data_IF_377942038010
#
_entry.id   IF_377942038010
#
_cell.length_a   1.000
_cell.length_b   1.000
_cell.length_c   1.000
_cell.angle_alpha   90.00
_cell.angle_beta   90.00
_cell.angle_gamma   90.00
#
_symmetry.space_group_name_H-M   'P 1'
#
loop_
_entity.id
_entity.type
_entity.pdbx_description
1 polymer ?
#
# COMPACT_ATOMS: atom_id res chain seq x y z
N UNK A 1 -1.82 21.43 24.44
CA UNK A 1 -2.27 21.23 22.73
C UNK A 1 -2.33 19.94 22.64
N UNK A 2 -3.94 19.56 22.07
CA UNK A 2 -4.25 18.37 21.47
C UNK A 2 -3.07 17.59 20.41
N UNK A 3 -3.11 18.25 19.45
CA UNK A 3 -2.27 17.66 18.45
C UNK A 3 -0.63 17.48 18.85
N UNK A 4 -0.30 18.13 19.95
CA UNK A 4 1.49 17.42 20.20
C UNK A 4 1.03 15.91 20.93
N UNK A 5 -0.03 15.65 22.18
CA UNK A 5 -0.16 15.10 22.70
C UNK A 5 -0.72 13.78 21.79
N UNK A 6 -1.42 13.44 20.46
CA UNK A 6 -2.06 13.21 19.58
C UNK A 6 -0.47 12.38 18.92
N UNK A 7 0.38 13.42 18.76
CA UNK A 7 1.51 13.02 18.21
C UNK A 7 2.40 12.19 18.57
N UNK A 8 2.44 12.40 19.73
CA UNK A 8 3.32 12.35 20.88
C UNK A 8 3.07 10.59 21.50
N UNK A 9 1.90 10.34 21.26
CA UNK A 9 0.75 8.52 21.47
C UNK A 9 1.31 8.03 20.50
N UNK A 10 1.32 8.95 19.11
CA UNK A 10 1.78 8.24 17.84
C UNK A 10 3.07 7.67 17.80
N UNK A 11 3.87 8.00 17.84
CA UNK A 11 5.37 8.18 18.23
C UNK A 11 5.88 7.03 19.33
N UNK A 12 5.02 6.85 20.21
CA UNK A 12 4.86 6.03 21.67
C UNK A 12 4.93 4.39 21.21
N UNK A 13 3.36 4.60 20.01
CA UNK A 13 2.95 3.65 19.69
C UNK A 13 3.79 3.00 18.42
N UNK A 14 4.20 3.42 17.74
CA UNK A 14 5.50 3.29 16.78
C UNK A 14 6.51 2.39 17.01
N UNK A 15 7.36 2.69 18.40
CA UNK A 15 8.48 2.84 19.08
C UNK A 15 7.90 1.19 19.67
N UNK A 16 6.72 0.93 20.48
CA UNK A 16 6.70 -0.19 21.09
C UNK A 16 6.55 -1.33 19.78
N UNK A 17 6.03 -0.98 18.50
CA UNK A 17 5.52 -1.80 17.81
C UNK A 17 7.23 -2.29 17.21
N UNK A 18 7.87 -1.33 17.08
CA UNK A 18 9.29 -1.39 16.57
C UNK A 18 9.86 -2.76 17.79
N UNK A 19 10.38 -2.17 18.46
CA UNK A 19 10.25 -2.88 19.74
C UNK A 19 10.28 -3.99 20.23
N UNK A 20 9.13 -4.31 19.64
CA UNK A 20 8.26 -6.23 19.56
C UNK A 20 9.06 -6.55 18.66
N UNK A 21 9.07 -6.29 17.26
CA UNK A 21 9.99 -7.25 15.99
C UNK A 21 11.85 -7.00 15.89
N UNK A 22 11.99 -6.53 17.14
CA UNK A 22 13.65 -5.89 17.14
C UNK A 22 13.99 -7.05 18.47
N UNK A 23 12.83 -8.19 18.96
CA UNK A 23 13.44 -8.94 19.58
C UNK A 23 13.56 -10.20 19.84
N UNK A 24 12.84 -10.93 18.29
CA UNK A 24 12.66 -11.92 17.69
C UNK A 24 13.69 -12.05 16.26
N UNK A 25 14.56 -13.05 16.12
CA UNK A 25 15.80 -13.10 14.72
C UNK A 25 15.10 -13.62 13.61
N UNK A 26 13.74 -13.92 13.76
CA UNK A 26 12.46 -14.30 12.50
C UNK A 26 11.91 -12.94 12.06
N UNK A 27 11.95 -11.79 12.59
CA UNK A 27 11.70 -10.64 11.71
C UNK A 27 12.97 -9.72 11.92
N UNK A 28 12.65 -9.58 10.44
CA UNK A 28 14.05 -8.41 9.59
C UNK A 28 13.10 -7.54 9.53
N UNK A 29 13.40 -6.01 10.24
CA UNK A 29 12.82 -4.84 10.00
C UNK A 29 12.88 -3.95 8.99
N UNK A 30 12.71 -2.82 8.29
CA UNK A 30 12.82 -2.37 7.36
C UNK A 30 12.09 -1.09 6.74
N UNK A 31 12.70 0.41 7.08
CA UNK A 31 11.89 1.24 6.23
C UNK A 31 11.37 1.05 4.30
N UNK A 32 10.05 0.67 4.94
CA UNK A 32 9.69 0.60 3.47
C UNK A 32 9.06 2.36 2.83
N UNK A 33 8.57 3.28 3.07
CA UNK A 33 8.40 4.43 3.19
C UNK A 33 8.62 5.19 4.37
N UNK A 34 8.11 6.79 4.02
CA UNK A 34 8.41 7.58 5.05
C UNK A 34 7.26 7.13 6.25
N UNK A 35 6.26 6.36 6.08
CA UNK A 35 4.65 6.44 6.65
C UNK A 35 4.62 4.68 6.94
N UNK A 36 5.30 3.52 6.46
CA UNK A 36 5.36 2.18 6.67
C UNK A 36 6.39 1.59 6.71
N UNK A 37 6.59 0.17 7.89
CA UNK A 37 7.36 -0.32 7.89
C UNK A 37 7.32 -1.61 6.82
N UNK A 38 8.78 -2.41 6.66
CA UNK A 38 8.39 -3.59 5.68
C UNK A 38 9.02 -4.44 7.19
N UNK A 39 8.14 -5.87 7.30
CA UNK A 39 8.49 -6.65 8.34
C UNK A 39 8.63 -8.03 7.13
N UNK A 40 9.84 -8.77 7.06
CA UNK A 40 10.02 -9.67 6.29
C UNK A 40 10.45 -10.93 7.25
N UNK A 41 9.20 -11.68 7.40
CA UNK A 41 9.56 -12.85 7.99
C UNK A 41 10.57 -14.23 7.42
N UNK A 42 11.43 -14.32 8.58
CA UNK A 42 11.98 -15.66 8.17
C UNK A 42 12.23 -16.68 9.47
N UNK A 43 11.60 -18.12 8.78
CA UNK A 43 11.37 -19.13 9.25
C UNK A 43 10.51 -20.38 8.72
N UNK A 44 10.89 -21.46 9.17
CA UNK A 44 10.41 -22.51 8.53
C UNK A 44 8.77 -22.38 7.72
N UNK A 45 8.95 -22.68 6.51
CA UNK A 45 7.07 -23.01 5.93
C UNK A 45 6.06 -23.53 6.96
N UNK A 46 6.27 -24.25 7.91
CA UNK A 46 5.06 -24.88 8.73
C UNK A 46 4.97 -23.83 10.19
N UNK A 47 6.26 -23.11 10.53
CA UNK A 47 6.18 -21.57 11.41
C UNK A 47 5.67 -20.14 10.50
N UNK A 48 5.18 -20.72 9.59
CA UNK A 48 5.18 -19.21 8.71
C UNK A 48 3.66 -18.90 9.14
N UNK A 49 2.78 -19.35 9.18
CA UNK A 49 1.37 -18.87 9.50
C UNK A 49 1.47 -18.27 10.76
N UNK A 50 2.07 -18.80 12.09
CA UNK A 50 1.83 -18.60 13.11
C UNK A 50 2.95 -17.51 13.72
N UNK A 51 4.13 -17.38 12.78
CA UNK A 51 4.90 -15.64 13.19
C UNK A 51 3.90 -14.80 12.04
N UNK A 52 3.15 -14.89 11.31
CA UNK A 52 2.53 -13.94 10.84
C UNK A 52 1.40 -13.33 11.08
N UNK A 53 0.82 -14.65 11.92
CA UNK A 53 -0.47 -14.12 13.42
C UNK A 53 0.05 -13.03 14.16
N UNK A 54 1.12 -14.11 14.73
CA UNK A 54 1.57 -13.02 15.78
C UNK A 54 2.13 -11.50 15.74
N UNK A 55 2.97 -11.52 14.29
CA UNK A 55 3.07 -10.20 13.85
C UNK A 55 1.42 -9.29 14.15
N UNK A 56 0.30 -9.65 13.12
CA UNK A 56 -0.31 -9.14 13.29
C UNK A 56 -1.19 -8.93 14.08
N UNK A 57 -1.04 -9.79 15.46
CA UNK A 57 -2.28 -9.60 16.62
C UNK A 57 -1.46 -8.34 17.64
N UNK A 58 0.10 -8.29 17.25
CA UNK A 58 0.79 -7.70 18.25
C UNK A 58 0.29 -5.84 17.83
N UNK A 59 0.33 -5.67 16.55
CA UNK A 59 -0.01 -4.74 16.02
C UNK A 59 -1.26 -4.49 16.51
N UNK A 60 -2.28 -4.81 16.07
CA UNK A 60 -3.14 -4.53 16.16
C UNK A 60 -3.61 -4.49 17.75
N UNK A 61 -2.88 -5.19 18.90
CA UNK A 61 -3.32 -5.36 20.21
C UNK A 61 -2.94 -3.53 20.83
N UNK A 62 -1.66 -3.41 20.21
CA UNK A 62 -1.19 -1.94 20.31
C UNK A 62 -1.81 -0.93 19.45
N UNK A 63 -2.61 -0.88 18.35
CA UNK A 63 -3.00 0.20 18.16
C UNK A 63 -4.79 0.45 18.40
N UNK A 64 -5.42 -0.44 19.18
CA UNK A 64 -6.38 -0.88 19.85
C UNK A 64 -6.61 -0.56 21.69
N UNK A 65 -5.76 -1.02 22.03
CA UNK A 65 -5.37 -0.20 23.52
C UNK A 65 -4.92 0.97 23.92
N UNK A 66 -4.46 1.73 23.08
CA UNK A 66 -4.20 3.43 23.43
C UNK A 66 -5.06 4.50 23.09
N UNK A 67 -6.37 3.86 22.95
CA UNK A 67 -7.26 4.95 22.72
C UNK A 67 -7.22 5.41 21.18
N UNK A 68 -6.07 5.13 20.25
CA UNK A 68 -5.53 6.08 19.24
C UNK A 68 -6.47 5.43 18.09
N UNK A 69 -7.65 6.36 17.87
CA UNK A 69 -8.26 6.14 16.63
C UNK A 69 -7.06 6.61 15.54
N UNK A 70 -5.82 5.68 15.85
CA UNK A 70 -4.92 5.52 14.56
C UNK A 70 -5.64 4.51 13.33
N UNK A 71 -5.32 5.78 12.11
CA UNK A 71 -5.75 4.21 11.05
C UNK A 71 -4.52 3.70 10.93
N UNK A 72 -4.74 2.25 10.89
CA UNK A 72 -3.56 0.94 11.01
C UNK A 72 -4.28 -0.08 9.76
N UNK A 73 -3.02 -0.72 9.05
CA UNK A 73 -3.48 -1.57 8.07
C UNK A 73 -1.73 -2.50 7.81
N UNK A 74 -1.93 -4.04 7.55
CA UNK A 74 -0.93 -4.59 7.44
C UNK A 74 -1.28 -5.14 5.89
N UNK A 75 -0.20 -5.26 5.37
CA UNK A 75 -0.30 -6.04 3.89
C UNK A 75 0.70 -7.56 3.99
N UNK A 76 0.01 -8.23 3.55
CA UNK A 76 0.90 -9.66 4.00
C UNK A 76 0.83 -10.65 2.66
N UNK A 77 2.28 -10.07 1.80
CA UNK A 77 3.07 -10.78 0.89
C UNK A 77 2.61 -12.39 0.87
N UNK A 78 2.21 -13.08 -0.25
CA UNK A 78 2.49 -14.41 -0.31
C UNK A 78 4.28 -15.03 -0.22
N UNK A 79 4.02 -16.35 0.72
CA UNK A 79 5.43 -16.53 0.81
C UNK A 79 6.44 -17.27 -0.28
N UNK A 80 7.38 -17.01 -0.08
CA UNK A 80 8.30 -17.48 -1.01
C UNK A 80 9.75 -18.31 -0.39
N UNK A 81 9.85 -19.30 -1.16
CA UNK A 81 10.68 -20.12 -0.79
C UNK A 81 12.64 -19.58 -0.69
N UNK A 82 12.46 -18.90 -1.70
CA UNK A 82 13.81 -18.41 -2.13
C UNK A 82 14.44 -16.76 -2.36
N UNK A 83 14.94 -16.66 -1.93
CA UNK A 83 15.18 -15.16 -1.90
C UNK A 83 15.27 -14.29 -3.18
N UNK A 84 15.54 -15.18 -3.89
CA UNK A 84 15.51 -14.68 -5.61
C UNK A 84 13.86 -14.48 -6.19
N UNK A 85 12.53 -14.80 -5.19
CA UNK A 85 11.64 -14.74 -5.23
C UNK A 85 10.99 -13.36 -4.63
N UNK A 86 12.07 -12.77 -4.06
CA UNK A 86 11.47 -11.42 -2.99
C UNK A 86 10.61 -10.69 -3.38
N UNK A 87 11.35 -10.33 -5.20
CA UNK A 87 10.49 -9.62 -5.46
C UNK A 87 9.29 -9.59 -6.23
N UNK A 88 8.75 -11.13 -6.38
CA UNK A 88 7.37 -11.89 -6.28
C UNK A 88 6.55 -11.04 -5.22
N UNK A 89 6.98 -11.45 -4.01
CA UNK A 89 6.54 -11.43 -3.00
C UNK A 89 6.31 -9.60 -2.89
N UNK A 90 7.29 -8.48 -2.76
CA UNK A 90 6.86 -7.19 -3.16
C UNK A 90 5.60 -7.13 -3.90
N UNK A 91 6.11 -7.39 -5.25
CA UNK A 91 5.03 -7.12 -6.32
C UNK A 91 3.77 -7.33 -5.64
N UNK A 92 3.42 -8.92 -5.14
CA UNK A 92 2.19 -9.22 -3.87
C UNK A 92 1.79 -7.97 -3.21
N UNK A 93 2.30 -7.38 -2.13
CA UNK A 93 2.42 -6.77 -1.24
C UNK A 93 1.88 -5.15 -1.85
N UNK A 94 2.54 -5.22 -3.02
CA UNK A 94 2.50 -3.63 -3.50
C UNK A 94 0.28 -3.53 -3.88
N UNK A 95 0.36 -4.85 -4.68
CA UNK A 95 -1.02 -5.23 -5.67
C UNK A 95 -1.83 -5.07 -4.32
N UNK A 96 -1.84 -5.93 -3.25
CA UNK A 96 -2.65 -6.47 -1.89
C UNK A 96 -2.65 -4.51 -1.19
N UNK A 97 -1.84 -3.76 -1.25
CA UNK A 97 -1.81 -2.67 -0.60
C UNK A 97 -2.64 -1.93 -1.62
N UNK A 98 -2.57 -1.60 -2.39
CA UNK A 98 -4.12 -0.78 -3.43
C UNK A 98 -5.57 -0.73 -3.07
N UNK A 99 -5.69 -1.96 -2.09
CA UNK A 99 -6.95 -2.53 -2.10
C UNK A 99 -7.30 -1.56 -0.99
N UNK A 100 -6.20 -1.03 0.43
CA UNK A 100 -6.55 -0.28 1.35
C UNK A 100 -7.56 1.05 0.90
N UNK A 101 -7.14 1.64 -0.33
CA UNK A 101 -8.24 2.84 -0.24
C UNK A 101 -9.57 2.57 -1.02
N UNK A 102 -9.99 1.52 -1.40
CA UNK A 102 -10.68 0.50 -1.76
C UNK A 102 -11.86 0.40 -0.57
N UNK A 103 -11.09 -0.30 0.65
CA UNK A 103 -11.52 -1.42 1.50
C UNK A 103 -10.96 -0.68 2.72
N UNK A 104 -11.32 0.76 3.13
CA UNK A 104 -10.53 1.44 4.17
C UNK A 104 -11.35 0.66 5.70
N UNK A 105 -11.76 -0.06 5.58
CA UNK A 105 -12.24 -0.83 6.94
C UNK A 105 -11.47 -1.74 6.68
N UNK A 106 -11.12 -2.53 5.89
CA UNK A 106 -10.03 -4.02 6.34
C UNK A 106 -8.58 -2.83 7.06
N UNK A 107 -8.30 -3.82 8.04
CA UNK A 107 -7.08 -3.55 8.63
C UNK A 107 -6.28 -4.68 8.15
N UNK A 108 -5.88 -5.66 7.59
CA UNK A 108 -5.22 -7.07 7.03
C UNK A 108 -6.05 -7.39 5.43
N UNK A 109 -5.03 -6.72 5.06
CA UNK A 109 -4.86 -7.04 3.22
C UNK A 109 -3.75 -8.40 2.93
N UNK A 110 -4.80 -9.20 2.25
CA UNK A 110 -3.56 -10.79 2.56
C UNK A 110 -4.80 -11.29 1.01
N UNK A 111 -4.07 -12.05 0.23
CA UNK A 111 -5.08 -13.02 -0.41
C UNK A 111 -6.48 -13.60 -0.34
N UNK A 112 -6.36 -14.36 0.86
CA UNK A 112 -7.31 -14.62 1.63
C UNK A 112 -8.14 -13.92 1.61
N UNK A 113 -7.95 -12.91 3.20
CA UNK A 113 -8.85 -11.71 3.30
C UNK A 113 -9.21 -11.20 2.24
N UNK A 114 -8.62 -11.05 0.57
CA UNK A 114 -9.06 -10.21 -0.32
C UNK A 114 -10.39 -11.18 -1.07
N UNK A 115 -10.25 -12.65 -1.39
CA UNK A 115 -11.07 -13.26 -1.74
C UNK A 115 -12.13 -13.49 -1.25
N UNK A 116 -12.37 -13.64 0.01
CA UNK A 116 -13.39 -13.56 0.75
C UNK A 116 -14.30 -12.38 0.99
N UNK A 117 -13.51 -11.48 0.74
CA UNK A 117 -14.53 -9.83 0.26
C UNK A 117 -14.99 -9.23 -0.89
N UNK A 118 -14.10 -10.09 -1.89
CA UNK A 118 -14.52 -9.98 -3.20
C UNK A 118 -15.12 -10.66 -3.70
N UNK A 119 -16.50 -10.02 -4.39
CA UNK A 119 -17.56 -10.94 -5.15
C UNK A 119 -16.87 -11.95 -6.20
N UNK A 120 -17.09 -13.20 -5.85
CA UNK A 120 -16.65 -14.41 -7.26
C UNK A 120 -16.36 -13.56 -8.96
N UNK A 121 -17.19 -13.04 -9.16
CA UNK A 121 -17.17 -12.47 -10.27
C UNK A 121 -15.93 -11.15 -10.55
N UNK A 122 -15.60 -10.81 -9.69
CA UNK A 122 -14.38 -9.66 -9.43
C UNK A 122 -12.91 -10.59 -9.58
N UNK A 123 -12.85 -11.55 -9.41
CA UNK A 123 -11.91 -12.55 -9.17
C UNK A 123 -10.96 -12.43 -10.12
N UNK A 124 -11.58 -12.97 -11.49
CA UNK A 124 -10.56 -13.55 -12.46
C UNK A 124 -10.31 -12.01 -13.33
N UNK A 125 -11.01 -11.24 -13.27
CA UNK A 125 -10.49 -9.42 -13.48
C UNK A 125 -9.20 -9.08 -12.76
N UNK A 126 -9.23 -9.66 -11.96
CA UNK A 126 -8.18 -8.87 -10.99
C UNK A 126 -6.82 -9.55 -11.20
N UNK A 127 -7.11 -10.95 -11.41
CA UNK A 127 -5.50 -11.60 -11.43
C UNK A 127 -5.19 -11.64 -12.87
N UNK A 128 -5.93 -11.03 -13.83
CA UNK A 128 -5.00 -10.54 -15.38
C UNK A 128 -4.87 -8.78 -15.24
N UNK A 129 -4.82 -8.51 -13.94
CA UNK A 129 -4.76 -7.19 -14.25
C UNK A 129 -2.94 -7.19 -14.02
N UNK A 130 -2.16 -6.66 -15.31
CA UNK A 130 -0.71 -6.43 -14.89
C UNK A 130 -0.87 -4.83 -14.16
N UNK A 131 -0.24 -5.77 -12.64
CA UNK A 131 0.23 -4.13 -12.27
C UNK A 131 1.05 -3.07 -12.48
N UNK A 132 1.81 -3.87 -13.48
CA UNK A 132 2.85 -2.81 -13.89
C UNK A 132 2.36 -1.89 -14.92
N UNK A 133 1.66 -2.14 -15.68
CA UNK A 133 0.83 -0.89 -16.12
C UNK A 133 -0.24 0.18 -15.78
N UNK A 134 -0.18 -0.26 -14.42
CA UNK A 134 -0.78 1.00 -13.36
C UNK A 134 0.64 1.70 -12.66
N UNK A 135 1.55 1.16 -12.58
CA UNK A 135 2.56 1.58 -11.75
C UNK A 135 2.70 3.12 -11.67
N UNK A 136 2.72 3.78 -10.31
CA UNK A 136 3.08 5.40 -10.25
C UNK A 136 4.21 6.22 -10.85
N UNK A 137 5.40 5.30 -11.12
CA UNK A 137 6.16 5.50 -11.87
C UNK A 137 5.94 6.08 -13.35
N UNK A 138 5.18 5.70 -14.10
CA UNK A 138 4.66 5.99 -15.22
C UNK A 138 4.43 7.06 -15.29
N UNK A 139 3.14 7.67 -14.41
CA UNK A 139 2.79 8.83 -13.90
C UNK A 139 4.24 9.86 -13.80
N UNK A 140 4.68 9.36 -12.65
CA UNK A 140 5.29 10.24 -12.41
C UNK A 140 6.90 10.69 -13.40
N UNK A 141 6.98 9.59 -14.15
CA UNK A 141 7.59 9.82 -15.20
C UNK A 141 7.58 11.36 -16.61
N UNK A 142 6.14 10.62 -16.86
CA UNK A 142 5.69 11.21 -17.27
C UNK A 142 5.30 13.08 -16.57
N UNK A 143 5.03 13.29 -15.97
CA UNK A 143 5.56 14.44 -15.35
C UNK A 143 6.08 15.32 -15.09
N UNK A 144 7.61 14.68 -15.35
CA UNK A 144 8.94 14.98 -15.28
C UNK A 144 9.30 15.34 -16.58
N UNK A 145 8.95 14.58 -17.42
CA UNK A 145 9.35 14.55 -19.12
C UNK A 145 8.28 15.48 -20.05
N UNK A 146 7.14 15.04 -19.31
CA UNK A 146 5.99 15.35 -20.08
C UNK A 146 5.90 16.65 -20.92
N UNK A 147 5.20 16.92 -22.15
CA UNK A 147 4.88 18.20 -22.19
C UNK A 147 3.22 18.44 -21.48
N UNK A 148 3.04 19.38 -21.90
CA UNK A 148 1.05 20.10 -21.45
C UNK A 148 0.40 19.45 -22.76
N UNK A 149 0.87 19.52 -24.24
CA UNK A 149 0.46 18.95 -25.12
C UNK A 149 0.37 17.81 -25.37
N UNK A 150 1.36 17.11 -24.44
CA UNK A 150 1.41 15.30 -24.64
C UNK A 150 -0.04 14.68 -23.56
N UNK A 151 -0.15 16.13 -22.96
CA UNK A 151 -1.16 15.51 -21.99
C UNK A 151 -2.36 14.54 -22.38
N UNK A 152 -2.91 14.48 -23.16
CA UNK A 152 -3.96 14.18 -23.79
C UNK A 152 -3.74 12.83 -24.45
N UNK A 153 -2.80 12.71 -25.43
CA UNK A 153 -2.49 11.60 -25.44
C UNK A 153 -2.02 10.41 -24.53
N UNK A 154 -0.99 11.00 -23.64
CA UNK A 154 -0.35 9.95 -22.42
C UNK A 154 -1.74 9.14 -21.76
N UNK A 155 -2.55 10.15 -21.27
CA UNK A 155 -3.90 9.84 -20.41
C UNK A 155 -4.86 8.74 -21.41
N UNK A 156 -5.10 8.92 -22.59
CA UNK A 156 -5.88 8.07 -23.36
C UNK A 156 -4.90 6.88 -23.60
N UNK A 157 -3.81 7.12 -23.68
CA UNK A 157 -2.84 5.88 -23.96
C UNK A 157 -2.87 5.30 -22.65
N UNK A 158 -2.50 5.87 -21.40
CA UNK A 158 -2.62 5.11 -20.12
C UNK A 158 -3.84 4.36 -19.62
N UNK A 159 -5.01 4.92 -20.27
CA UNK A 159 -6.56 4.20 -20.11
C UNK A 159 -6.83 3.23 -21.02
N UNK A 160 -6.28 3.33 -22.19
CA UNK A 160 -6.53 2.40 -23.36
C UNK A 160 -5.49 0.83 -22.71
N UNK A 161 -4.32 0.96 -21.99
CA UNK A 161 -3.36 0.24 -21.70
C UNK A 161 -4.10 -0.36 -20.36
N UNK A 162 -5.01 0.08 -19.58
CA UNK A 162 -5.63 -0.52 -17.95
C UNK A 162 -7.39 -0.98 -18.34
N UNK A 163 -7.81 -0.20 -20.19
CA UNK A 163 -9.26 -0.57 -20.57
C UNK A 163 -10.05 -1.83 -20.29
N UNK A 164 -9.15 -2.98 -19.88
CA UNK A 164 -9.47 -4.30 -19.52
C UNK A 164 -10.30 -4.24 -18.46
N UNK A 165 -9.55 -3.31 -17.42
CA UNK A 165 -10.03 -3.68 -15.51
C UNK A 165 -10.99 -2.19 -15.62
N UNK A 166 -11.07 -1.37 -16.26
CA UNK A 166 -11.55 0.09 -15.94
C UNK A 166 -13.30 0.10 -16.30
N UNK A 167 -13.73 -1.44 -16.35
CA UNK A 167 -14.96 -1.47 -16.69
C UNK A 167 -15.66 -2.18 -14.46
N UNK A 168 -14.86 -2.31 -14.37
CA UNK A 168 -14.67 -2.23 -12.25
C UNK A 168 -15.23 -0.99 -12.17
N UNK A 169 -15.82 -0.15 -11.65
CA UNK A 169 -16.08 0.56 -10.43
C UNK A 169 -14.91 0.69 -9.79
N UNK A 170 -14.65 -0.17 -8.72
CA UNK A 170 -13.70 0.07 -8.04
C UNK A 170 -12.94 0.42 -8.61
N UNK A 171 -12.09 -0.32 -9.51
CA UNK A 171 -10.84 -0.63 -9.71
C UNK A 171 -10.76 1.02 -11.08
N UNK A 172 -11.80 1.51 -11.50
CA UNK A 172 -11.70 3.36 -12.19
C UNK A 172 -11.46 3.82 -10.38
N UNK A 173 -12.21 3.88 -9.80
CA UNK A 173 -11.92 4.62 -8.77
C UNK A 173 -10.36 4.61 -8.02
N UNK A 174 -9.94 3.11 -8.41
CA UNK A 174 -8.23 3.34 -7.65
C UNK A 174 -7.24 4.12 -8.63
N UNK A 175 -7.70 4.04 -9.88
CA UNK A 175 -6.98 4.81 -11.07
C UNK A 175 -6.80 5.68 -10.74
N UNK A 176 -8.29 6.73 -10.32
CA UNK A 176 -8.32 8.19 -10.33
C UNK A 176 -7.57 8.48 -9.17
N UNK A 177 -7.28 8.10 -7.95
CA UNK A 177 -6.94 8.41 -6.55
C UNK A 177 -5.17 7.94 -7.23
N UNK A 178 -4.84 6.08 -7.36
CA UNK A 178 -3.43 6.52 -8.18
C UNK A 178 -3.11 7.45 -8.50
N UNK A 179 -3.58 8.24 -9.65
CA UNK A 179 -3.14 9.49 -10.58
C UNK A 179 -3.01 10.65 -9.72
N UNK A 180 -4.15 10.65 -8.99
CA UNK A 180 -4.34 12.14 -7.76
C UNK A 180 -3.09 12.13 -6.83
N UNK A 181 -2.89 11.30 -6.26
CA UNK A 181 -1.79 11.12 -5.57
C UNK A 181 -0.79 11.17 -6.18
N UNK A 182 -0.13 10.38 -7.28
CA UNK A 182 0.86 10.57 -7.35
C UNK A 182 1.45 11.78 -7.83
N UNK A 183 0.58 12.62 -8.99
CA UNK A 183 0.31 13.95 -9.08
C UNK A 183 0.69 14.96 -7.53
N UNK A 184 0.19 14.42 -6.60
CA UNK A 184 0.19 15.75 -5.51
C UNK A 184 1.65 15.26 -5.29
N UNK A 185 1.90 13.94 -4.89
CA UNK A 185 3.82 13.70 -4.60
C UNK A 185 4.76 14.21 -5.32
N UNK A 186 4.26 14.14 -6.66
CA UNK A 186 5.10 14.92 -7.82
C UNK A 186 5.50 16.52 -7.63
N UNK A 187 4.38 16.92 -7.06
CA UNK A 187 4.33 18.55 -6.96
C UNK A 187 5.05 18.96 -5.70
N UNK A 188 4.66 17.88 -4.45
CA UNK A 188 5.19 18.35 -2.90
C UNK A 188 6.96 18.17 -2.84
N UNK A 189 7.21 17.64 -3.83
CA UNK A 189 9.11 17.04 -4.40
C UNK A 189 9.51 18.56 -5.12
N UNK A 190 8.67 19.08 -5.82
CA UNK A 190 8.98 20.21 -6.88
C UNK A 190 8.70 21.71 -5.75
N UNK A 191 8.37 21.26 -4.54
CA UNK A 191 8.36 22.77 -4.08
C UNK A 191 6.91 23.17 -4.40
N UNK A 192 6.00 22.70 -4.50
CA UNK A 192 4.26 23.16 -4.64
C UNK A 192 3.30 23.21 -3.42
N UNK A 193 3.16 24.07 -2.94
CA UNK A 193 2.04 23.80 -2.06
C UNK A 193 1.02 23.44 -2.00
N UNK A 194 -0.32 22.65 -1.74
CA UNK A 194 -0.67 22.45 -1.79
C UNK A 194 -2.15 23.27 -1.36
N UNK A 195 -1.73 24.47 -1.42
CA UNK A 195 -2.61 25.92 -1.12
C UNK A 195 -2.42 26.32 -2.71
N UNK A 196 -1.40 26.76 -3.17
CA UNK A 196 -1.28 26.42 -4.69
C UNK A 196 -1.52 25.57 -5.42
N UNK A 197 -2.09 24.43 -5.73
CA UNK A 197 -2.63 23.62 -6.44
C UNK A 197 -4.09 24.06 -6.03
N UNK A 198 -5.05 24.11 -5.21
CA UNK A 198 -6.26 24.71 -5.23
C UNK A 198 -6.72 25.71 -5.49
N UNK A 199 -5.55 26.85 -6.05
CA UNK A 199 -6.05 28.14 -6.26
C UNK A 199 -6.49 28.14 -7.61
N UNK A 200 -6.23 27.15 -8.46
CA UNK A 200 -6.55 26.64 -9.88
C UNK A 200 -7.29 25.66 -9.99
#
# INVERSE_FOLDING_TARGET
>A
NGSEREMNTFVHLQEEILQYFLRFPQYILFRWNVNCYGVLVKCDAEEMEDYTQRAIAQIQMNCESQNANADWYVVVGTPVERLSMLKECYDCVNHYGAYRFLYPQMHVLSEETLKSYLPAQDDTRIAEVDATKMSPEIISEFLAKGSSKEVYNFVESYLQSISEVIHSVIFRDYVVLNIRFTAIAFMERNGVTKEEFLAH
#
